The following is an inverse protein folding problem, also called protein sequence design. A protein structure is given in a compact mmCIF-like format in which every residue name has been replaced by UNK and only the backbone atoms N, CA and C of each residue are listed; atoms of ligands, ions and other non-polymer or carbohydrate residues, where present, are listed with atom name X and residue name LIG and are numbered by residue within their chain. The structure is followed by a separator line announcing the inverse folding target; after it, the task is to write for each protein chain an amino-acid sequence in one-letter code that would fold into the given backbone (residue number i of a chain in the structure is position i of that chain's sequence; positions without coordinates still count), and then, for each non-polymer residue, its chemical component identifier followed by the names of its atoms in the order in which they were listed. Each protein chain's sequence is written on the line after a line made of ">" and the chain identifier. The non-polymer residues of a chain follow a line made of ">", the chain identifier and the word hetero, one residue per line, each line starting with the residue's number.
data_IF_432390541618
#
_entry.id   IF_432390541618
#
_cell.length_a   1.000
_cell.length_b   1.000
_cell.length_c   1.000
_cell.angle_alpha   90.00
_cell.angle_beta   90.00
_cell.angle_gamma   90.00
#
_symmetry.space_group_name_H-M   'P 1'
#
loop_
_entity.id
_entity.type
_entity.pdbx_description
1 polymer ?
#
# COMPACT_ATOMS: atom_id res chain seq x y z
N UNK A 1 5.29 9.30 15.41
CA UNK A 1 5.92 7.81 14.34
C UNK A 1 6.44 7.81 13.33
N UNK A 2 6.95 6.44 12.55
CA UNK A 2 7.49 6.36 11.54
C UNK A 2 7.28 7.16 10.88
N UNK A 3 5.96 7.55 9.93
CA UNK A 3 5.18 7.90 9.10
C UNK A 3 5.27 9.24 9.36
N UNK A 4 5.48 10.08 10.21
CA UNK A 4 5.61 11.53 10.41
C UNK A 4 6.68 11.47 10.59
N UNK A 5 7.67 11.00 11.35
CA UNK A 5 9.47 11.13 10.99
C UNK A 5 9.68 11.45 9.50
N UNK A 6 9.22 10.00 8.55
CA UNK A 6 9.01 10.57 7.57
C UNK A 6 9.01 11.62 6.44
N UNK A 7 7.57 12.15 7.25
CA UNK A 7 7.76 13.26 6.26
C UNK A 7 7.97 14.73 6.61
N UNK A 8 8.36 14.76 7.90
CA UNK A 8 8.75 15.43 8.27
C UNK A 8 10.43 15.60 7.93
N UNK A 9 11.16 14.64 8.02
CA UNK A 9 12.44 14.63 6.94
C UNK A 9 12.61 15.00 5.24
N UNK A 10 11.61 14.26 4.67
CA UNK A 10 10.71 15.36 3.46
C UNK A 10 11.16 16.11 3.52
N UNK A 11 9.90 17.13 4.26
CA UNK A 11 9.66 18.46 4.43
C UNK A 11 10.58 18.99 4.47
N UNK A 12 11.85 18.67 5.54
CA UNK A 12 13.22 19.33 5.87
C UNK A 12 14.14 19.76 4.68
N UNK A 13 13.61 18.78 3.77
CA UNK A 13 14.43 18.46 2.49
C UNK A 13 14.10 19.51 1.48
N UNK A 14 12.53 19.77 1.56
CA UNK A 14 11.83 20.41 0.44
C UNK A 14 12.20 22.03 1.18
N UNK A 15 12.45 22.24 2.15
CA UNK A 15 12.67 23.63 3.24
C UNK A 15 13.81 24.11 2.32
N UNK A 16 14.97 23.29 2.61
CA UNK A 16 16.28 23.62 2.18
C UNK A 16 16.41 23.74 0.59
N UNK A 17 16.13 23.08 0.46
CA UNK A 17 16.41 23.19 -1.76
C UNK A 17 15.17 24.41 -2.24
N UNK A 18 13.78 25.31 -1.25
CA UNK A 18 13.25 25.74 -1.63
C UNK A 18 14.24 27.11 -1.44
N UNK A 19 14.88 27.28 -0.13
CA UNK A 19 15.85 27.80 0.75
C UNK A 19 16.65 28.45 -0.69
N UNK A 20 17.43 27.38 -0.78
CA UNK A 20 18.40 27.48 -1.84
C UNK A 20 18.51 28.23 -3.52
N UNK A 21 16.77 27.66 -3.85
CA UNK A 21 16.32 28.82 -5.06
C UNK A 21 15.77 29.61 -5.10
N UNK A 22 15.37 29.87 -3.64
CA UNK A 22 15.26 31.24 -3.57
C UNK A 22 15.96 32.43 -3.76
N UNK A 23 17.00 31.85 -3.03
CA UNK A 23 18.13 32.91 -2.82
C UNK A 23 18.89 32.93 -4.21
N UNK A 24 19.03 31.72 -5.33
CA UNK A 24 18.87 31.91 -6.52
C UNK A 24 18.43 32.89 -7.53
N UNK A 25 17.14 33.16 -6.79
CA UNK A 25 16.02 33.52 -7.94
C UNK A 25 15.64 32.65 -8.77
N UNK A 26 15.65 31.65 -8.44
CA UNK A 26 15.14 30.43 -9.57
C UNK A 26 13.30 29.81 -8.89
N UNK A 27 12.64 31.03 -8.82
CA UNK A 27 11.26 30.73 -8.33
C UNK A 27 10.58 29.51 -9.12
N UNK A 28 10.42 29.26 -10.33
CA UNK A 28 9.94 28.43 -10.82
C UNK A 28 10.29 27.02 -10.62
N UNK A 29 12.02 27.17 -9.94
CA UNK A 29 12.00 25.70 -9.08
C UNK A 29 11.54 25.40 -7.93
N UNK A 30 11.58 27.02 -7.20
CA UNK A 30 10.89 26.58 -6.04
C UNK A 30 9.76 26.12 -5.53
N UNK A 31 8.84 26.69 -6.81
CA UNK A 31 7.30 26.63 -6.65
C UNK A 31 6.87 25.51 -7.40
N UNK A 32 8.05 24.55 -8.50
CA UNK A 32 7.93 22.90 -8.70
C UNK A 32 8.03 22.03 -7.75
N UNK A 33 9.58 22.19 -6.92
CA UNK A 33 9.50 21.64 -5.51
C UNK A 33 8.78 21.10 -4.40
N UNK A 34 7.90 22.61 -3.77
CA UNK A 34 7.00 22.81 -2.90
C UNK A 34 5.77 21.91 -3.85
N UNK A 35 5.12 21.91 -5.34
CA UNK A 35 3.95 21.35 -5.87
C UNK A 35 4.11 19.80 -5.74
N UNK A 36 5.48 19.68 -6.36
CA UNK A 36 5.79 17.88 -6.26
C UNK A 36 5.87 17.27 -4.55
N UNK A 37 6.08 17.97 -3.47
CA UNK A 37 5.97 17.67 -2.23
C UNK A 37 4.64 18.00 -2.48
N UNK A 38 3.76 18.65 -1.95
CA UNK A 38 2.53 19.29 -1.52
C UNK A 38 1.39 17.94 -1.69
N UNK A 39 1.70 17.47 -3.20
CA UNK A 39 0.57 17.10 -3.96
C UNK A 39 1.51 15.50 -3.63
N UNK A 40 2.76 14.74 -4.11
CA UNK A 40 2.89 13.87 -4.49
C UNK A 40 3.46 13.00 -3.14
N UNK A 41 4.14 13.92 -2.12
CA UNK A 41 4.12 13.02 -0.88
C UNK A 41 3.48 13.63 0.39
N UNK A 42 2.82 14.81 0.29
CA UNK A 42 1.59 14.99 1.80
C UNK A 42 0.57 14.32 1.74
N UNK A 43 -0.36 15.34 0.37
CA UNK A 43 -1.46 15.28 0.21
C UNK A 43 -2.03 13.30 -0.42
N UNK A 44 -1.41 12.90 -1.18
CA UNK A 44 -1.73 11.33 -1.95
C UNK A 44 -0.93 10.43 -0.84
N UNK A 45 -0.64 10.47 -0.18
CA UNK A 45 0.25 9.48 0.78
C UNK A 45 0.34 9.92 2.35
N UNK A 46 0.96 11.16 2.92
CA UNK A 46 0.78 11.18 4.34
C UNK A 46 -0.42 11.41 4.71
N UNK A 47 -1.05 12.71 4.40
CA UNK A 47 -2.52 13.20 5.31
C UNK A 47 -3.19 11.57 5.05
N UNK A 48 -3.65 10.66 3.68
CA UNK A 48 -3.86 9.52 3.59
C UNK A 48 -3.70 8.40 4.75
N UNK A 49 -2.59 8.43 4.87
CA UNK A 49 -2.07 7.72 5.67
C UNK A 49 -2.41 7.53 7.61
N UNK A 50 -2.34 8.84 7.39
CA UNK A 50 -2.72 9.09 8.90
C UNK A 50 -3.88 10.12 9.51
N UNK A 51 -4.72 9.74 8.30
CA UNK A 51 -6.28 10.12 8.70
C UNK A 51 -7.02 9.87 9.58
N UNK A 52 -6.98 8.52 9.98
CA UNK A 52 -7.16 8.08 11.23
C UNK A 52 -6.85 8.34 12.32
N UNK A 53 -5.89 8.65 12.58
CA UNK A 53 -5.11 9.14 13.80
C UNK A 53 -5.65 10.48 14.31
N UNK A 54 -5.10 11.34 13.08
CA UNK A 54 -5.98 12.64 13.19
C UNK A 54 -7.51 12.92 13.61
N UNK A 55 -8.36 11.72 13.00
CA UNK A 55 -9.61 11.98 13.84
C UNK A 55 -9.92 11.72 15.32
N UNK A 56 -8.74 10.29 15.74
CA UNK A 56 -8.37 9.41 17.00
C UNK A 56 -8.23 10.67 18.03
N UNK A 57 -7.45 12.29 17.22
CA UNK A 57 -6.74 12.84 17.94
C UNK A 57 -5.64 12.45 18.50
N UNK A 58 -4.63 11.31 17.22
CA UNK A 58 -3.04 11.65 17.92
C UNK A 58 -2.57 12.59 17.83
N UNK A 59 -1.57 13.28 18.52
CA UNK A 59 -1.18 13.87 19.33
C UNK A 59 0.31 14.76 17.91
N UNK A 60 0.71 13.49 17.98
CA UNK A 60 1.83 13.18 16.49
C UNK A 60 1.37 13.14 15.56
N UNK A 61 0.61 12.77 15.09
CA UNK A 61 -0.52 12.71 13.51
C UNK A 61 -0.53 14.90 13.66
N UNK A 62 -1.63 15.02 14.40
CA UNK A 62 -1.99 16.81 14.39
C UNK A 62 -0.49 17.52 14.64
N UNK A 63 0.48 17.87 15.29
CA UNK A 63 1.56 17.87 15.24
C UNK A 63 2.48 18.05 14.24
N UNK A 64 2.42 17.38 13.72
CA UNK A 64 3.39 16.80 12.24
C UNK A 64 2.37 17.44 11.04
N UNK A 65 1.05 17.55 11.34
CA UNK A 65 0.17 18.07 10.38
C UNK A 65 0.16 19.80 10.24
N UNK A 66 0.10 19.89 11.69
CA UNK A 66 0.44 21.49 11.89
C UNK A 66 1.61 21.98 11.20
N UNK A 67 3.01 21.50 11.46
CA UNK A 67 3.67 21.74 11.28
C UNK A 67 4.03 21.71 9.70
N UNK A 68 3.93 20.68 8.93
CA UNK A 68 4.08 20.70 7.46
C UNK A 68 3.56 21.75 6.73
N UNK A 69 1.69 21.97 7.07
CA UNK A 69 1.22 22.37 6.68
C UNK A 69 1.70 24.23 6.44
N UNK A 70 2.09 24.60 8.42
CA UNK A 70 2.26 26.23 8.35
C UNK A 70 3.14 26.27 7.44
N UNK A 71 4.53 24.96 7.54
CA UNK A 71 6.05 25.16 7.04
C UNK A 71 5.60 25.68 5.28
N UNK A 72 4.36 24.85 4.88
CA UNK A 72 4.42 25.12 2.84
C UNK A 72 3.77 26.45 3.03
N UNK A 73 3.04 26.64 3.51
CA UNK A 73 1.79 27.70 3.29
C UNK A 73 3.08 29.20 3.22
N UNK A 74 4.26 29.14 4.42
CA UNK A 74 5.15 30.46 4.32
C UNK A 74 5.80 29.94 3.20
N UNK A 75 6.40 28.65 2.78
CA UNK A 75 7.52 28.69 1.68
C UNK A 75 6.12 29.04 -0.01
N UNK A 76 5.22 29.06 0.12
CA UNK A 76 4.71 29.44 -0.78
C UNK A 76 4.46 31.21 -0.56
N UNK A 77 4.17 31.58 0.55
CA UNK A 77 3.97 33.45 0.83
C UNK A 77 4.53 34.19 -0.28
N UNK A 78 5.79 34.27 -1.03
CA UNK A 78 6.54 35.10 -1.83
C UNK A 78 5.71 35.20 -3.03
N UNK A 79 5.00 34.15 -3.09
CA UNK A 79 4.77 33.94 -4.66
C UNK A 79 3.22 34.22 -4.98
N UNK A 80 2.34 33.50 -3.52
CA UNK A 80 0.47 33.47 -3.78
C UNK A 80 0.50 34.56 -2.47
N UNK A 81 0.85 35.53 -2.34
CA UNK A 81 0.72 36.43 -0.90
C UNK A 81 -0.67 36.14 -0.31
N UNK A 82 -1.72 36.75 -1.18
CA UNK A 82 -3.19 36.55 -0.68
C UNK A 82 -3.79 35.54 -0.33
N UNK A 83 -3.40 34.22 -0.88
CA UNK A 83 -4.33 32.68 -0.65
C UNK A 83 -3.42 32.31 0.49
N UNK A 84 -2.05 32.80 0.84
CA UNK A 84 -1.66 32.25 2.08
C UNK A 84 -1.50 33.29 3.01
N UNK A 85 -2.10 34.47 3.10
CA UNK A 85 -2.32 35.31 3.80
C UNK A 85 -3.71 35.12 4.55
N UNK A 86 -4.26 34.60 4.07
CA UNK A 86 -6.17 34.11 3.94
C UNK A 86 -6.03 32.65 4.85
N UNK A 87 -5.31 31.93 4.23
CA UNK A 87 -5.05 30.72 4.88
C UNK A 87 -4.35 30.95 6.35
N UNK A 88 -3.15 31.45 6.22
CA UNK A 88 -2.74 31.60 8.15
C UNK A 88 -3.56 32.20 8.99
N UNK A 89 -4.30 33.61 8.74
CA UNK A 89 -5.13 33.72 9.04
C UNK A 89 -6.74 33.04 9.90
N UNK A 90 -6.68 32.32 8.84
CA UNK A 90 -7.90 31.30 9.69
C UNK A 90 -7.00 30.15 10.00
N UNK A 91 -5.74 29.65 10.36
CA UNK A 91 -5.69 28.54 10.67
C UNK A 91 -4.20 28.51 11.25
N UNK A 92 -3.62 29.52 11.53
CA UNK A 92 -2.23 29.38 12.06
C UNK A 92 -1.75 30.74 12.94
N UNK A 93 -2.46 32.00 12.81
CA UNK A 93 -2.49 33.13 13.02
C UNK A 93 -2.64 33.35 14.62
N UNK A 94 -3.29 32.54 15.21
CA UNK A 94 -3.60 32.40 16.58
C UNK A 94 -2.43 31.96 17.39
N UNK A 95 -1.84 30.39 16.92
CA UNK A 95 -1.10 29.67 17.31
C UNK A 95 0.16 30.54 17.45
N UNK A 96 0.57 31.30 16.11
CA UNK A 96 1.74 31.85 15.96
C UNK A 96 2.34 33.16 15.91
N UNK A 97 1.28 34.19 16.77
CA UNK A 97 1.12 35.12 17.22
C UNK A 97 1.82 36.70 15.95
N UNK A 98 1.81 36.45 15.08
CA UNK A 98 2.50 36.97 13.53
C UNK A 98 0.78 37.60 13.59
N UNK A 99 0.53 39.10 12.65
CA UNK A 99 -0.62 39.86 12.43
C UNK A 99 -1.02 39.49 11.08
N UNK A 100 0.03 39.10 10.27
CA UNK A 100 0.00 38.45 8.94
C UNK A 100 1.91 37.44 8.78
N UNK A 101 1.49 36.88 7.98
CA UNK A 101 2.53 35.78 7.47
C UNK A 101 3.31 36.42 6.91
N UNK A 102 3.20 37.62 6.18
CA UNK A 102 4.88 38.45 5.21
C UNK A 102 5.40 39.01 6.15
N UNK A 103 5.33 38.87 7.79
CA UNK A 103 6.11 38.95 9.02
C UNK A 103 7.07 38.15 9.81
N UNK A 104 6.08 36.72 9.12
CA UNK A 104 6.91 35.91 9.99
C UNK A 104 7.89 35.15 9.51
N UNK A 105 8.92 34.38 10.17
CA UNK A 105 9.80 33.53 10.55
C UNK A 105 9.86 33.23 9.36
N UNK A 106 10.81 32.61 8.26
CA UNK A 106 10.92 31.64 6.90
C UNK A 106 11.03 30.13 7.61
N UNK A 107 10.70 29.31 7.51
CA UNK A 107 10.57 28.19 7.67
C UNK A 107 12.12 27.00 8.04
N UNK A 108 12.23 26.78 8.91
CA UNK A 108 13.14 25.93 8.95
C UNK A 108 13.36 24.26 8.75
N UNK A 109 14.15 23.43 8.31
CA UNK A 109 14.33 22.48 8.71
C UNK A 109 14.30 21.64 9.93
N UNK A 110 13.70 20.78 10.26
CA UNK A 110 12.82 20.14 11.06
C UNK A 110 13.97 18.77 11.58
N UNK A 111 13.98 18.02 10.96
CA UNK A 111 14.53 16.59 11.14
C UNK A 111 15.34 16.30 9.77
N UNK A 112 16.32 15.23 10.00
CA UNK A 112 16.84 14.64 9.00
C UNK A 112 16.86 13.03 9.51
N UNK A 113 15.84 12.08 8.77
CA UNK A 113 16.02 10.88 9.22
C UNK A 113 16.06 9.84 8.00
N UNK A 114 16.97 8.95 7.77
CA UNK A 114 17.11 8.52 6.77
C UNK A 114 16.56 7.09 6.97
N UNK A 115 16.72 6.34 8.34
CA UNK A 115 15.80 5.09 8.49
C UNK A 115 14.04 5.43 8.61
N UNK A 116 13.54 6.58 8.95
CA UNK A 116 12.30 6.87 8.66
C UNK A 116 11.46 6.68 6.81
N UNK A 117 12.92 7.22 6.74
CA UNK A 117 12.40 7.74 4.50
C UNK A 117 12.60 6.49 4.01
N UNK A 118 13.73 5.17 4.63
CA UNK A 118 13.64 4.43 3.50
C UNK A 118 12.31 3.05 3.87
N UNK A 119 12.10 3.32 5.49
CA UNK A 119 10.65 2.60 5.96
C UNK A 119 9.76 3.29 5.20
N UNK A 120 9.67 4.61 5.31
CA UNK A 120 7.94 5.58 5.08
C UNK A 120 8.21 4.89 3.09
N UNK A 121 8.91 5.23 2.44
CA UNK A 121 9.07 4.61 0.81
C UNK A 121 8.51 3.16 0.44
N UNK A 122 8.91 2.17 1.35
CA UNK A 122 8.16 0.73 1.63
C UNK A 122 7.14 0.96 1.95
N UNK A 123 6.84 1.71 2.87
CA UNK A 123 4.94 2.03 3.11
C UNK A 123 4.51 2.29 1.70
N UNK A 124 4.77 3.12 1.05
CA UNK A 124 4.02 3.73 0.00
C UNK A 124 4.59 3.10 -1.07
N UNK A 125 5.53 2.00 -1.34
CA UNK A 125 5.27 0.83 -2.54
C UNK A 125 4.17 -0.03 -2.27
N UNK A 126 3.80 -0.77 -0.59
CA UNK A 126 3.04 -1.53 -0.31
C UNK A 126 1.59 -0.90 -0.82
N UNK A 127 1.07 0.49 0.18
CA UNK A 127 0.39 1.03 -0.11
C UNK A 127 -0.38 1.09 -1.47
N UNK A 128 0.84 1.34 -2.53
CA UNK A 128 0.47 1.57 -3.91
C UNK A 128 0.37 -0.01 -4.75
N UNK A 129 0.89 -0.93 -4.37
CA UNK A 129 0.38 -2.13 -4.60
C UNK A 129 -1.02 -2.47 -4.34
N UNK A 130 -1.15 -2.47 -3.67
CA UNK A 130 -2.41 -2.96 -2.37
C UNK A 130 -3.47 -1.88 -3.09
N UNK A 131 -3.94 -0.96 -3.70
CA UNK A 131 -4.25 -0.15 -4.56
C UNK A 131 -4.40 -0.68 -5.89
N UNK A 132 -3.14 -0.64 -6.69
CA UNK A 132 -3.12 -1.53 -7.67
C UNK A 132 -3.88 -2.64 -8.01
N UNK A 133 -3.53 -3.43 -7.21
CA UNK A 133 -4.60 -4.73 -7.01
C UNK A 133 -6.10 -4.62 -7.25
N UNK A 134 -6.51 -3.19 -5.74
CA UNK A 134 -7.69 -3.17 -6.07
C UNK A 134 -8.31 -2.95 -7.52
N UNK A 135 -7.59 -1.37 -7.95
CA UNK A 135 -7.97 -1.37 -9.16
C UNK A 135 -8.44 -2.55 -10.06
N UNK A 136 -7.01 -3.46 -10.70
CA UNK A 136 -7.20 -4.47 -11.39
C UNK A 136 -8.65 -5.10 -11.12
N UNK A 137 -8.97 -5.61 -9.98
CA UNK A 137 -10.05 -6.55 -9.64
C UNK A 137 -10.89 -5.73 -9.85
N UNK A 138 -11.36 -4.15 -10.22
CA UNK A 138 -12.86 -3.20 -10.41
C UNK A 138 -12.96 -2.86 -8.86
N UNK A 139 -12.27 -3.13 -7.89
CA UNK A 139 -12.80 -2.96 -6.36
C UNK A 139 -12.73 -1.46 -6.12
N UNK A 140 -13.81 -1.05 -5.17
CA UNK A 140 -13.48 0.45 -5.25
C UNK A 140 -12.31 0.35 -3.84
N UNK A 141 -11.79 1.25 -3.80
CA UNK A 141 -10.13 2.00 -2.96
C UNK A 141 -11.02 1.71 -1.37
N UNK A 142 -12.27 2.13 -1.38
CA UNK A 142 -12.78 2.55 -0.23
C UNK A 142 -13.88 0.96 0.49
N UNK A 143 -13.14 -0.40 -0.45
CA UNK A 143 -13.60 -1.49 -0.23
C UNK A 143 -12.71 -2.13 0.86
N UNK A 144 -13.44 -2.27 1.95
CA UNK A 144 -12.76 -3.43 3.00
C UNK A 144 -12.22 -4.23 2.10
N UNK A 145 -11.06 -4.99 2.83
CA UNK A 145 -10.33 -6.52 2.77
C UNK A 145 -10.36 -7.17 3.75
N UNK A 146 -10.46 -8.18 3.88
CA UNK A 146 -11.13 -9.36 5.19
C UNK A 146 -9.50 -9.72 5.86
N UNK A 147 -8.26 -10.05 4.64
CA UNK A 147 -7.32 -10.39 4.99
C UNK A 147 -5.91 -9.46 4.05
N UNK A 148 -5.08 -9.29 4.70
CA UNK A 148 -3.71 -8.80 3.83
C UNK A 148 -2.87 -9.54 4.43
N UNK A 149 -1.68 -10.26 3.42
CA UNK A 149 -0.53 -10.54 3.93
C UNK A 149 0.84 -9.82 3.16
N UNK A 150 1.80 -9.26 3.93
CA UNK A 150 2.62 -9.12 3.43
C UNK A 150 4.05 -9.63 4.09
N UNK A 151 4.87 -10.08 2.75
CA UNK A 151 5.89 -10.61 3.27
C UNK A 151 7.15 -9.86 2.63
N UNK A 152 8.20 -10.04 3.82
CA UNK A 152 9.05 -9.56 4.03
C UNK A 152 9.57 -9.15 5.50
N UNK A 153 10.90 -8.79 5.30
CA UNK A 153 11.47 -8.85 7.02
C UNK A 153 10.71 -7.73 8.02
N UNK A 154 10.52 -8.59 8.66
CA UNK A 154 9.31 -7.89 9.15
C UNK A 154 9.86 -6.32 10.21
N UNK A 155 10.92 -6.04 10.72
CA UNK A 155 11.66 -4.89 10.77
C UNK A 155 11.61 -3.88 10.40
N UNK A 156 11.48 -4.39 8.71
CA UNK A 156 11.12 -3.31 7.82
C UNK A 156 9.59 -2.08 7.82
N UNK A 157 8.95 -2.93 8.57
CA UNK A 157 7.01 -2.68 8.19
C UNK A 157 6.58 -2.75 9.79
N UNK A 158 6.78 -3.61 10.32
CA UNK A 158 6.20 -3.84 11.61
C UNK A 158 5.49 -2.92 12.36
N UNK A 159 6.68 -1.51 12.76
CA UNK A 159 6.36 -0.52 13.43
C UNK A 159 4.89 0.25 12.79
N UNK A 160 5.10 0.26 11.28
CA UNK A 160 4.03 0.84 10.18
C UNK A 160 2.89 0.09 9.91
N UNK A 161 2.39 -1.44 10.73
CA UNK A 161 1.55 -2.27 10.42
C UNK A 161 0.06 -1.63 10.42
N UNK A 162 -0.05 -1.51 11.63
CA UNK A 162 -1.83 -0.08 11.54
C UNK A 162 -1.64 1.00 10.85
N UNK A 163 -1.01 1.69 10.13
CA UNK A 163 -1.03 2.58 9.37
C UNK A 163 -1.18 2.36 7.98
N UNK A 164 -0.61 1.18 7.47
CA UNK A 164 -0.76 0.41 6.35
C UNK A 164 -2.42 -0.49 6.60
N UNK A 165 -2.75 -0.98 7.58
CA UNK A 165 -3.80 -2.00 7.55
C UNK A 165 -4.93 -0.84 7.31
N UNK A 166 -4.88 0.46 8.17
CA UNK A 166 -5.78 1.59 8.16
C UNK A 166 -6.10 2.03 6.80
N UNK A 167 -5.17 2.37 6.06
CA UNK A 167 -4.97 3.01 4.57
C UNK A 167 -5.65 2.21 3.51
N UNK A 168 -5.16 0.82 3.71
CA UNK A 168 -6.03 0.38 2.94
C UNK A 168 -7.35 -0.54 2.70
N UNK A 169 -7.53 -0.56 4.50
CA UNK A 169 -8.65 -0.78 4.89
C UNK A 169 -8.98 -2.94 5.09
N UNK A 170 -7.48 -2.94 5.28
CA UNK A 170 -7.49 -4.40 5.57
C UNK A 170 -8.20 -4.36 7.18
N UNK A 171 -9.02 -5.74 7.60
CA UNK A 171 -9.58 -6.37 8.78
C UNK A 171 -8.25 -6.72 9.70
N UNK A 172 -7.51 -8.06 8.72
CA UNK A 172 -6.43 -8.24 9.52
C UNK A 172 -5.35 -8.31 8.40
N UNK A 173 -4.42 -7.73 8.98
CA UNK A 173 -2.84 -7.36 8.73
C UNK A 173 -1.89 -8.23 8.70
N UNK A 174 -1.21 -9.30 8.27
CA UNK A 174 0.10 -10.13 8.68
C UNK A 174 1.08 -9.62 7.80
N UNK A 175 2.16 -9.69 8.90
CA UNK A 175 3.46 -9.78 8.21
C UNK A 175 4.08 -10.79 8.38
N UNK A 176 4.86 -11.74 7.26
CA UNK A 176 5.19 -12.88 7.80
C UNK A 176 6.98 -12.77 6.24
N UNK A 177 7.55 -13.59 7.26
CA UNK A 177 8.84 -13.79 6.21
C UNK A 177 8.46 -15.00 5.41
N UNK A 178 9.65 -14.93 4.46
CA UNK A 178 9.05 -16.02 3.13
C UNK A 178 9.41 -17.71 3.30
N UNK A 179 9.83 -18.22 4.73
CA UNK A 179 10.00 -18.95 5.64
C UNK A 179 8.71 -19.66 6.09
N UNK A 180 7.84 -18.56 6.22
CA UNK A 180 6.72 -19.05 6.77
C UNK A 180 5.74 -19.48 5.72
N UNK A 181 5.67 -19.05 4.53
CA UNK A 181 4.76 -19.69 3.34
C UNK A 181 4.56 -21.10 2.87
N UNK A 182 3.45 -21.69 3.54
CA UNK A 182 3.11 -23.04 2.57
C UNK A 182 2.04 -22.66 1.83
N UNK A 183 2.48 -23.34 0.59
CA UNK A 183 1.98 -23.40 -0.60
C UNK A 183 0.93 -24.73 -0.57
N UNK A 184 -0.24 -24.49 -0.41
CA UNK A 184 -1.32 -25.67 -0.58
C UNK A 184 -2.42 -25.72 -1.37
N UNK A 185 -2.22 -26.62 -2.11
CA UNK A 185 -3.17 -26.93 -3.14
C UNK A 185 -4.35 -27.32 -2.66
N UNK A 186 -5.30 -26.31 -3.48
CA UNK A 186 -6.73 -26.40 -2.74
C UNK A 186 -7.82 -27.14 -3.94
N UNK A 187 -7.25 -27.00 -4.98
CA UNK A 187 -8.65 -27.89 -6.03
C UNK A 187 -7.72 -28.03 -7.52
N UNK A 188 -8.10 -28.88 -8.26
CA UNK A 188 -7.91 -29.17 -9.21
C UNK A 188 -9.24 -28.86 -10.41
N UNK A 189 -8.60 -27.75 -11.23
CA UNK A 189 -9.53 -27.21 -12.28
C UNK A 189 -9.33 -28.10 -13.83
N UNK A 190 -10.56 -28.68 -14.01
CA UNK A 190 -10.25 -29.15 -15.40
C UNK A 190 -10.17 -27.85 -16.43
N UNK A 191 -9.57 -28.31 -17.42
CA UNK A 191 -9.19 -27.09 -18.89
C UNK A 191 -10.45 -28.03 -20.26
N UNK A 192 -11.94 -27.64 -19.85
CA UNK A 192 -13.00 -27.80 -20.99
C UNK A 192 -12.29 -28.27 -22.33
N UNK A 193 -12.01 -27.13 -22.62
CA UNK A 193 -11.56 -27.11 -24.13
C UNK A 193 -10.70 -28.00 -24.40
N UNK A 194 -10.06 -28.66 -23.67
CA UNK A 194 -8.53 -29.52 -24.01
C UNK A 194 -9.28 -31.24 -23.25
N UNK A 195 -9.92 -31.35 -22.77
CA UNK A 195 -10.53 -32.56 -21.93
C UNK A 195 -11.66 -33.28 -23.00
N UNK A 196 -12.67 -32.04 -23.18
CA UNK A 196 -14.04 -32.61 -24.11
C UNK A 196 -13.29 -33.15 -25.78
N UNK A 197 -12.24 -32.47 -26.06
CA UNK A 197 -12.23 -32.98 -27.63
C UNK A 197 -11.14 -34.48 -27.64
N UNK A 198 -10.46 -34.63 -26.64
CA UNK A 198 -9.04 -35.85 -26.12
C UNK A 198 -10.53 -37.27 -25.68
N UNK A 199 -11.01 -36.66 -24.51
CA UNK A 199 -11.43 -38.05 -24.07
C UNK A 199 -13.29 -38.31 -24.29
N UNK A 200 -13.75 -36.72 -24.66
CA UNK A 200 -15.68 -37.88 -25.24
C UNK A 200 -16.34 -37.91 -24.30
N UNK A 201 -16.24 -39.51 -24.75
CA UNK A 201 -17.81 -39.49 -24.02
C UNK A 201 -16.98 -39.98 -22.20
N UNK A 202 -15.91 -40.14 -22.33
CA UNK A 202 -15.33 -40.20 -20.89
C UNK A 202 -14.73 -38.68 -20.28
N UNK A 203 -15.17 -37.63 -20.86
CA UNK A 203 -15.04 -36.09 -20.16
C UNK A 203 -15.58 -36.02 -18.95
N UNK A 204 -17.03 -36.23 -19.39
CA UNK A 204 -18.23 -35.91 -18.19
C UNK A 204 -17.52 -36.44 -16.64
N UNK A 205 -16.83 -37.93 -17.00
CA UNK A 205 -16.53 -38.71 -15.61
C UNK A 205 -15.95 -38.30 -15.03
N UNK A 206 -14.31 -37.64 -16.11
CA UNK A 206 -13.04 -37.34 -15.65
C UNK A 206 -12.89 -35.98 -15.08
N UNK A 207 -14.53 -34.99 -15.15
CA UNK A 207 -14.49 -33.77 -14.43
C UNK A 207 -15.14 -34.16 -13.27
N UNK A 208 -16.03 -35.11 -13.10
CA UNK A 208 -16.67 -35.61 -11.44
C UNK A 208 -15.55 -35.90 -10.94
N UNK A 209 -14.79 -36.84 -11.67
CA UNK A 209 -13.51 -37.25 -10.37
C UNK A 209 -12.86 -36.61 -9.76
N UNK A 210 -12.75 -35.35 -10.85
CA UNK A 210 -11.52 -34.22 -10.44
C UNK A 210 -12.21 -33.70 -9.44
N UNK A 211 -13.56 -33.21 -9.53
CA UNK A 211 -14.61 -32.16 -8.41
C UNK A 211 -14.30 -32.75 -7.23
N UNK A 212 -13.90 -34.30 -6.63
CA UNK A 212 -14.13 -35.16 -5.75
C UNK A 212 -12.82 -35.47 -5.23
N UNK A 213 -11.56 -35.34 -5.75
CA UNK A 213 -10.21 -35.62 -5.62
C UNK A 213 -9.49 -35.07 -4.53
N UNK A 214 -8.89 -35.83 -3.46
CA UNK A 214 -8.52 -35.17 -2.77
C UNK A 214 -6.98 -34.60 -2.61
N UNK A 215 -6.88 -33.10 -2.83
CA UNK A 215 -5.54 -32.66 -3.35
C UNK A 215 -4.60 -33.06 -2.21
N UNK A 216 -4.61 -33.02 -1.12
CA UNK A 216 -3.67 -33.27 -0.29
C UNK A 216 -2.59 -33.81 -0.42
N UNK A 217 -3.06 -35.27 -1.51
CA UNK A 217 -1.50 -36.22 -1.84
C UNK A 217 -0.94 -36.48 -3.55
N UNK A 218 -1.63 -35.13 -4.05
CA UNK A 218 -1.43 -35.24 -5.73
C UNK A 218 0.35 -34.83 -5.27
N UNK A 219 0.51 -34.88 -6.78
CA UNK A 219 1.97 -34.46 -7.56
C UNK A 219 1.99 -33.23 -8.03
N UNK A 220 2.41 -31.97 -8.20
CA UNK A 220 2.38 -30.75 -8.51
C UNK A 220 2.03 -31.09 -10.22
N UNK A 221 2.30 -32.20 -10.86
CA UNK A 221 2.59 -32.35 -12.42
C UNK A 221 1.43 -33.05 -13.20
N UNK A 222 1.33 -34.00 -12.31
CA UNK A 222 0.03 -35.14 -12.96
C UNK A 222 -1.06 -35.21 -11.77
N UNK A 223 -1.95 -35.65 -12.20
CA UNK A 223 -3.08 -36.36 -11.56
C UNK A 223 -3.39 -37.86 -12.16
N UNK A 224 -3.62 -39.05 -11.42
CA UNK A 224 -3.97 -39.83 -12.16
C UNK A 224 -5.46 -40.11 -11.73
N UNK A 225 -6.27 -40.45 -12.49
CA UNK A 225 -7.71 -40.36 -12.02
C UNK A 225 -8.71 -42.04 -12.98
N UNK A 226 -8.64 -43.28 -12.03
CA UNK A 226 -9.11 -44.03 -12.37
C UNK A 226 -11.02 -44.19 -12.51
N UNK A 227 -11.20 -44.56 -14.01
CA UNK A 227 -12.65 -45.13 -14.49
C UNK A 227 -13.67 -45.91 -13.80
N UNK A 228 -15.01 -45.83 -13.75
CA UNK A 228 -15.52 -46.80 -13.32
C UNK A 228 -15.68 -47.64 -14.14
N UNK A 229 -15.01 -47.78 -15.33
CA UNK A 229 -14.05 -49.05 -16.58
C UNK A 229 -13.30 -49.60 -16.22
N UNK A 230 -12.66 -49.16 -15.37
CA UNK A 230 -11.41 -49.71 -14.48
C UNK A 230 -9.82 -49.34 -15.20
N UNK A 231 -10.49 -48.49 -16.40
CA UNK A 231 -8.88 -47.51 -16.72
C UNK A 231 -8.57 -46.24 -16.13
N UNK A 232 -7.11 -46.41 -15.82
CA UNK A 232 -6.76 -45.17 -15.16
C UNK A 232 -6.29 -44.04 -16.22
N UNK A 233 -6.67 -42.88 -16.14
CA UNK A 233 -6.27 -41.64 -17.00
C UNK A 233 -5.31 -40.70 -16.01
N UNK A 234 -3.99 -40.59 -17.34
CA UNK A 234 -3.21 -39.98 -16.41
C UNK A 234 -3.14 -38.34 -17.15
N UNK A 235 -3.49 -37.22 -16.51
CA UNK A 235 -4.01 -35.78 -17.16
C UNK A 235 -2.65 -34.55 -16.37
N UNK A 236 -2.28 -34.21 -17.07
CA UNK A 236 -0.83 -33.16 -17.15
C UNK A 236 -1.78 -32.31 -16.99
N UNK A 237 -0.32 -30.81 -16.54
CA UNK A 237 -0.94 -29.45 -16.75
C UNK A 237 -1.73 -29.17 -18.15
N UNK A 238 -1.61 -29.91 -18.96
CA UNK A 238 -2.46 -29.73 -20.42
C UNK A 238 -4.06 -29.44 -20.16
N UNK A 239 -4.77 -30.24 -19.34
CA UNK A 239 -5.73 -31.11 -19.25
C UNK A 239 -6.72 -30.05 -18.07
N UNK A 240 -5.23 -29.88 -16.60
CA UNK A 240 -5.65 -28.98 -15.51
C UNK A 240 -5.06 -28.29 -15.03
N UNK A 241 -5.80 -27.61 -14.43
CA UNK A 241 -4.95 -26.61 -13.61
C UNK A 241 -4.89 -26.48 -12.34
N UNK A 242 -4.14 -26.07 -11.41
CA UNK A 242 -3.78 -26.12 -10.19
C UNK A 242 -3.92 -24.68 -9.82
N UNK A 243 -5.17 -24.94 -8.89
CA UNK A 243 -5.32 -23.69 -7.76
C UNK A 243 -4.91 -23.94 -6.43
N UNK A 244 -3.55 -22.99 -5.95
CA UNK A 244 -2.94 -23.09 -5.06
C UNK A 244 -3.61 -21.96 -4.18
N UNK A 245 -3.46 -22.12 -2.42
CA UNK A 245 -3.89 -20.64 -1.89
C UNK A 245 -2.23 -21.06 -1.03
N UNK A 246 -1.92 -20.02 -0.72
CA UNK A 246 -0.96 -19.73 -0.03
C UNK A 246 -1.59 -19.82 1.63
N UNK A 247 -0.77 -20.27 2.48
CA UNK A 247 -1.43 -20.48 4.50
C UNK A 247 -0.09 -19.96 4.57
N UNK A 248 -0.44 -19.26 5.80
CA UNK A 248 0.84 -18.57 6.85
C UNK A 248 -0.26 -19.07 8.34
N UNK A 249 1.10 -19.83 8.95
CA UNK A 249 0.60 -19.85 10.08
C UNK A 249 -0.79 -20.54 10.68
N UNK A 250 -0.87 -21.14 9.54
CA UNK A 250 -2.15 -22.15 9.66
C UNK A 250 -3.58 -21.92 9.36
N UNK A 251 -3.82 -20.31 9.22
CA UNK A 251 -4.85 -20.22 8.83
C UNK A 251 -5.53 -20.00 7.55
N UNK A 252 -6.05 -20.47 6.85
CA UNK A 252 -6.53 -20.70 5.14
C UNK A 252 -7.73 -19.57 5.04
N UNK A 253 -7.26 -18.73 3.88
CA UNK A 253 -8.19 -17.95 3.76
C UNK A 253 -8.39 -17.43 1.83
N UNK A 254 -9.52 -18.06 1.70
CA UNK A 254 -10.21 -18.06 -0.02
C UNK A 254 -10.04 -16.36 -0.25
N UNK A 255 -9.24 -16.50 -1.51
CA UNK A 255 -9.00 -15.18 -2.53
C UNK A 255 -10.19 -14.71 -2.88
#
# INVERSE_FOLDING_TARGET
>A
KIMDRWILSKYSTVVEKVTEYMDEFRFDKAMKEIEEFLWHEFADHYIEIVKYRAYDNDESAISTLYTVCSGVVKLIAPMLPHITEEIYDMNFKEAEGHSSIHISSWPKPVLTDVDAERKGERVKDIISKIRGWKSEKGMPLSREIDFVEIVCEPEKIIECKEDIARTVRAKELVVAEKEDLKENLVAVKPIYAKIGPVFKGKAEEIVEKLKTIDVGKLSEDEVNIRLDSGETVKLTKDFINFEKTVTVKGKRWMC
#
